data_IF_203062670885
#
_entry.id   IF_203062670885
#
_cell.length_a   1.000
_cell.length_b   1.000
_cell.length_c   1.000
_cell.angle_alpha   90.00
_cell.angle_beta   90.00
_cell.angle_gamma   90.00
#
_symmetry.space_group_name_H-M   'P 1'
#
loop_
_entity.id
_entity.type
_entity.pdbx_description
1 polymer ?
#
# COMPACT_ATOMS: atom_id res chain seq x y z
N UNK A 1 20.87 -2.87 -3.54
CA UNK A 1 19.62 -1.85 -3.21
C UNK A 1 18.55 -2.74 -2.81
N UNK A 2 17.76 -1.85 -1.80
CA UNK A 2 16.80 -2.67 -1.17
C UNK A 2 15.51 -2.75 -2.26
N UNK A 3 14.80 -3.53 -2.27
CA UNK A 3 13.56 -3.56 -2.97
C UNK A 3 12.59 -3.64 -2.01
N UNK A 4 11.25 -2.68 -2.30
CA UNK A 4 10.50 -2.33 -1.63
C UNK A 4 8.93 -3.02 -2.52
N UNK A 5 7.93 -3.93 -2.00
CA UNK A 5 7.05 -4.29 -2.24
C UNK A 5 5.58 -3.67 -2.16
N UNK A 6 5.48 -2.87 -3.06
CA UNK A 6 4.14 -2.26 -2.37
C UNK A 6 2.63 -2.65 -3.17
N UNK A 7 1.68 -2.86 -1.79
CA UNK A 7 0.87 -4.15 -2.46
C UNK A 7 -0.90 -3.26 -1.90
N UNK A 8 -1.34 -3.18 -3.20
CA UNK A 8 -2.33 -1.78 -3.02
C UNK A 8 -2.23 -0.32 -3.52
N UNK A 9 -2.79 0.02 -4.82
CA UNK A 9 -2.22 1.15 -5.11
C UNK A 9 -3.53 2.34 -4.78
N UNK A 10 -4.18 2.37 -4.14
CA UNK A 10 -4.86 3.51 -3.09
C UNK A 10 -3.78 4.34 -2.86
N UNK A 11 -4.54 5.30 -2.03
CA UNK A 11 -3.88 6.66 -1.74
C UNK A 11 -2.88 6.50 -0.52
N UNK A 12 -2.94 5.31 -0.01
CA UNK A 12 -1.86 4.53 1.28
C UNK A 12 -0.77 4.38 0.24
N UNK A 13 -1.09 3.56 -0.82
CA UNK A 13 0.31 2.42 -1.50
C UNK A 13 0.74 3.17 -2.19
N UNK A 14 0.39 4.51 -2.70
CA UNK A 14 0.58 5.34 -3.60
C UNK A 14 1.80 6.48 -2.96
N UNK A 15 1.53 7.07 -1.66
CA UNK A 15 1.97 7.53 -0.51
C UNK A 15 3.14 6.98 -0.19
N UNK A 16 3.32 5.28 -0.22
CA UNK A 16 4.37 4.71 0.59
C UNK A 16 5.12 4.76 -0.89
N UNK A 17 4.59 4.26 -2.14
CA UNK A 17 5.73 3.78 -3.17
C UNK A 17 6.30 5.62 -3.57
N UNK A 18 5.74 6.52 -3.35
CA UNK A 18 6.09 7.71 -3.47
C UNK A 18 7.24 8.06 -2.16
N UNK A 19 7.39 7.78 -1.57
CA UNK A 19 8.30 8.16 -0.13
C UNK A 19 9.98 7.03 -0.44
N UNK A 20 9.07 5.64 -0.65
CA UNK A 20 10.24 5.00 -0.99
C UNK A 20 10.78 5.35 -1.88
N UNK A 21 10.40 5.38 -3.55
CA UNK A 21 11.59 5.59 -4.29
C UNK A 21 12.05 7.52 -4.53
N UNK A 22 11.47 8.04 -3.86
CA UNK A 22 11.98 9.52 -3.49
C UNK A 22 13.38 9.23 -3.15
N UNK A 23 13.39 8.24 -1.84
CA UNK A 23 14.84 8.33 -1.41
C UNK A 23 15.76 6.88 -1.67
N UNK A 24 15.39 6.70 -2.65
CA UNK A 24 16.11 5.85 -4.04
C UNK A 24 16.12 4.71 -3.81
N UNK A 25 14.79 3.73 -3.04
CA UNK A 25 14.58 2.48 -3.28
C UNK A 25 14.13 2.03 -4.57
N UNK A 26 14.27 0.91 -5.12
CA UNK A 26 14.15 0.14 -6.06
C UNK A 26 12.44 0.10 -5.46
N UNK A 27 11.41 0.18 -5.53
CA UNK A 27 10.21 0.17 -5.17
C UNK A 27 9.03 0.02 -6.93
N UNK A 28 8.65 -1.68 -6.47
CA UNK A 28 7.23 -1.82 -7.23
C UNK A 28 6.35 -1.87 -6.68
N UNK A 29 4.89 -1.47 -7.04
CA UNK A 29 3.27 -1.18 -6.77
C UNK A 29 2.52 -2.69 -7.53
N UNK A 30 1.97 -3.15 -7.02
CA UNK A 30 0.64 -4.45 -7.20
C UNK A 30 -0.30 -3.32 -7.03
N UNK A 31 -1.26 -3.22 -8.01
CA UNK A 31 -2.72 -2.48 -7.74
C UNK A 31 -3.79 -2.92 -9.02
N UNK A 32 -4.93 -3.68 -8.15
CA UNK A 32 -6.49 -4.16 -9.08
C UNK A 32 -7.16 -2.83 -9.01
N UNK A 33 -6.94 -1.60 -9.12
CA UNK A 33 -7.70 -0.52 -9.31
C UNK A 33 -9.07 -0.38 -8.97
N UNK A 34 -9.43 -1.45 -7.66
CA UNK A 34 -10.33 -1.22 -6.83
C UNK A 34 -10.75 -0.09 -5.56
N UNK A 35 -9.99 0.32 -5.95
CA UNK A 35 -9.38 1.53 -4.75
C UNK A 35 -11.10 2.33 -4.34
N UNK A 36 -11.64 2.51 -2.95
CA UNK A 36 -12.52 3.55 -2.84
C UNK A 36 -12.47 4.66 -3.26
N UNK A 37 -11.25 5.21 -3.26
CA UNK A 37 -10.85 6.27 -3.97
C UNK A 37 -11.70 6.96 -5.40
N UNK A 38 -12.14 5.77 -5.66
CA UNK A 38 -13.21 5.78 -7.63
C UNK A 38 -14.27 6.61 -6.91
N UNK A 39 -15.18 6.34 -5.63
CA UNK A 39 -16.13 6.46 -5.73
C UNK A 39 -15.89 7.98 -4.21
N UNK A 40 -15.12 8.71 -4.25
CA UNK A 40 -14.78 9.81 -3.06
C UNK A 40 -14.99 10.88 -4.40
N UNK A 41 -15.36 12.18 -3.19
CA UNK A 41 -14.60 13.65 -3.82
C UNK A 41 -13.94 14.12 -2.69
N UNK A 42 -12.68 14.52 -2.84
CA UNK A 42 -11.69 15.32 -2.09
C UNK A 42 -12.34 17.01 -2.10
N UNK A 43 -12.69 16.99 -0.95
CA UNK A 43 -13.17 19.20 -0.45
C UNK A 43 -12.36 19.21 0.48
N UNK A 44 -11.71 18.06 1.56
CA UNK A 44 -11.52 18.50 3.15
C UNK A 44 -10.08 17.96 3.33
N UNK A 45 -9.23 17.85 2.33
CA UNK A 45 -7.71 17.56 2.36
C UNK A 45 -6.86 18.77 1.74
N UNK A 46 -6.09 19.24 2.67
CA UNK A 46 -5.40 20.18 2.85
C UNK A 46 -4.81 20.35 1.49
N UNK A 47 -4.41 21.70 0.70
CA UNK A 47 -3.92 22.23 -0.82
C UNK A 47 -5.29 21.30 -1.90
N UNK A 48 -6.41 20.99 -1.63
CA UNK A 48 -7.28 20.29 -2.26
C UNK A 48 -8.53 20.92 -2.16
N UNK A 49 -9.01 21.95 -2.94
CA UNK A 49 -9.92 22.52 -2.77
C UNK A 49 -11.39 21.90 -2.99
N UNK A 50 -11.01 20.87 -4.44
CA UNK A 50 -11.78 20.19 -4.81
C UNK A 50 -12.17 19.50 -5.89
N UNK A 51 -11.40 17.81 -6.10
CA UNK A 51 -11.36 17.50 -6.96
C UNK A 51 -11.90 16.07 -6.77
N UNK A 52 -12.52 14.77 -7.95
CA UNK A 52 -12.77 14.02 -8.20
C UNK A 52 -11.66 13.04 -7.69
N UNK A 53 -11.93 11.91 -6.80
CA UNK A 53 -11.10 10.63 -5.99
C UNK A 53 -10.27 9.95 -7.61
N UNK A 54 -10.97 9.75 -8.41
CA UNK A 54 -10.35 9.27 -9.89
C UNK A 54 -9.50 10.38 -10.67
N UNK A 55 -9.77 11.19 -10.81
CA UNK A 55 -8.36 11.86 -11.10
C UNK A 55 -7.57 12.09 -10.23
N UNK A 56 -7.93 12.32 -8.79
CA UNK A 56 -6.66 12.38 -7.56
C UNK A 56 -5.73 11.28 -8.02
N UNK A 57 -6.28 9.60 -8.06
CA UNK A 57 -5.56 8.96 -8.11
C UNK A 57 -4.95 8.67 -9.37
N UNK A 58 -5.16 8.90 -10.23
CA UNK A 58 -4.27 9.56 -11.66
C UNK A 58 -3.43 10.21 -11.65
N UNK A 59 -3.35 11.29 -10.88
CA UNK A 59 -2.50 11.91 -10.48
C UNK A 59 -1.29 11.66 -10.16
N UNK A 60 -1.74 11.11 -8.88
CA UNK A 60 -1.43 10.35 -8.06
C UNK A 60 -0.09 9.34 -8.87
N UNK A 61 -1.00 8.89 -9.23
CA UNK A 61 -0.33 7.21 -10.26
C UNK A 61 1.05 8.04 -11.09
N UNK A 62 0.59 9.34 -11.70
CA UNK A 62 1.87 10.19 -12.92
C UNK A 62 2.58 10.49 -11.75
N UNK A 63 2.60 10.83 -10.63
CA UNK A 63 3.54 11.54 -9.66
C UNK A 63 4.25 10.28 -9.40
N UNK A 64 4.04 9.05 -8.80
CA UNK A 64 4.64 8.00 -8.52
C UNK A 64 5.73 7.15 -9.70
N UNK A 65 4.75 7.72 -10.97
CA UNK A 65 5.92 7.14 -12.14
C UNK A 65 6.84 7.71 -12.42
N UNK A 66 6.66 9.00 -12.37
CA UNK A 66 7.44 10.10 -12.51
C UNK A 66 8.84 9.45 -11.83
N UNK A 67 9.06 8.67 -10.51
CA UNK A 67 9.74 8.86 -9.71
C UNK A 67 10.71 7.86 -9.88
N UNK A 68 10.55 7.04 -10.74
CA UNK A 68 10.30 5.48 -11.33
C UNK A 68 10.31 4.09 -10.72
N UNK A 69 9.02 4.18 -10.19
CA UNK A 69 8.84 3.25 -9.60
C UNK A 69 7.96 2.36 -10.63
N UNK A 70 7.80 0.91 -10.43
CA UNK A 70 7.55 -0.10 -11.54
C UNK A 70 6.27 -0.26 -10.70
N UNK A 71 5.00 0.11 -11.95
CA UNK A 71 4.00 -0.03 -11.34
C UNK A 71 3.05 -0.82 -12.38
N UNK A 72 2.52 -1.97 -11.57
CA UNK A 72 1.81 -3.20 -12.36
C UNK A 72 -0.03 -3.03 -11.85
N UNK A 73 -0.38 -2.67 -12.96
CA UNK A 73 -1.80 -2.57 -13.02
C UNK A 73 -2.16 -3.42 -13.86
N UNK A 74 -3.92 -4.08 -12.56
CA UNK A 74 -4.56 -4.85 -12.68
C UNK A 74 -4.11 -6.83 -12.71
N UNK A 75 -3.00 -6.14 -11.52
CA UNK A 75 -2.15 -7.44 -11.05
C UNK A 75 -2.64 -7.81 -10.02
N UNK A 76 -2.85 -8.84 -9.31
CA UNK A 76 -3.76 -9.03 -7.93
C UNK A 76 -2.70 -9.83 -7.13
N UNK A 77 -2.05 -9.72 -6.12
CA UNK A 77 -1.09 -10.28 -5.47
C UNK A 77 -2.20 -11.30 -4.40
N UNK A 78 -1.71 -12.51 -4.47
CA UNK A 78 -2.39 -13.42 -4.25
C UNK A 78 -1.71 -13.66 -2.40
N UNK A 79 -0.59 -14.19 -2.70
CA UNK A 79 -0.06 -14.34 -1.32
C UNK A 79 1.36 -13.38 -1.10
N UNK A 80 1.86 -13.66 0.39
CA UNK A 80 3.02 -12.29 0.48
C UNK A 80 3.42 -13.50 1.94
N UNK A 81 4.98 -13.98 2.01
CA UNK A 81 5.51 -14.84 2.65
C UNK A 81 6.68 -14.56 3.27
N UNK A 82 6.83 -15.00 4.26
CA UNK A 82 8.56 -14.45 4.75
C UNK A 82 9.30 -15.76 4.00
N UNK A 83 10.68 -15.03 2.85
CA UNK A 83 11.72 -16.13 2.70
C UNK A 83 12.84 -15.51 3.23
N UNK A 84 13.77 -16.28 4.12
CA UNK A 84 14.95 -15.95 4.32
C UNK A 84 15.14 -14.72 5.47
N UNK A 85 15.50 -13.91 4.45
CA UNK A 85 15.34 -12.08 5.53
C UNK A 85 14.46 -11.24 4.56
N UNK A 86 13.43 -11.46 3.89
CA UNK A 86 13.03 -10.92 2.97
C UNK A 86 11.51 -11.66 2.68
N UNK A 87 11.08 -11.48 1.35
CA UNK A 87 9.36 -11.24 1.40
C UNK A 87 9.62 -12.26 -0.06
N UNK A 88 8.89 -13.00 -0.33
CA UNK A 88 7.95 -13.28 -2.13
C UNK A 88 6.50 -13.31 -1.99
N UNK A 89 6.33 -12.02 -3.15
CA UNK A 89 5.15 -11.69 -3.20
C UNK A 89 4.61 -12.28 -4.41
N UNK A 90 3.68 -13.14 -4.43
CA UNK A 90 2.81 -14.25 -5.51
C UNK A 90 1.84 -13.29 -6.01
N UNK A 91 1.44 -13.05 -7.27
CA UNK A 91 0.57 -13.11 -8.00
C UNK A 91 0.07 -13.69 -9.26
N UNK A 92 -1.05 -13.43 -9.57
CA UNK A 92 -1.48 -14.86 -10.47
C UNK A 92 -0.52 -15.43 -11.91
N UNK A 93 0.20 -14.14 -12.01
CA UNK A 93 1.22 -14.50 -13.36
C UNK A 93 2.47 -14.77 -13.08
N UNK A 94 3.22 -14.22 -11.55
CA UNK A 94 4.30 -14.12 -11.13
C UNK A 94 4.70 -14.21 -9.93
N UNK A 95 6.00 -14.70 -9.42
CA UNK A 95 6.58 -14.28 -7.57
C UNK A 95 7.62 -13.17 -8.27
N UNK A 96 7.80 -12.38 -6.84
CA UNK A 96 8.77 -11.35 -6.88
C UNK A 96 9.11 -11.09 -5.63
N UNK A 97 10.43 -11.03 -5.54
CA UNK A 97 11.29 -10.97 -4.31
C UNK A 97 11.37 -9.62 -3.75
N UNK A 98 11.28 -9.36 -2.58
CA UNK A 98 11.64 -8.20 -1.38
C UNK A 98 12.10 -8.03 -0.84
N UNK A 99 13.09 -6.97 -0.17
CA UNK A 99 13.32 -6.88 1.03
C UNK A 99 12.49 -6.23 2.29
N UNK A 100 11.22 -5.44 1.21
CA UNK A 100 10.55 -4.61 2.82
C UNK A 100 9.02 -5.14 1.97
N UNK A 101 7.96 -5.28 2.15
CA UNK A 101 6.62 -5.25 2.02
C UNK A 101 6.04 -4.01 2.68
N UNK A 102 4.98 -3.14 1.77
CA UNK A 102 4.19 -2.50 2.36
C UNK A 102 2.78 -2.58 2.11
N UNK A 103 2.18 -3.07 2.72
CA UNK A 103 0.41 -3.61 2.79
C UNK A 103 -0.44 -2.56 2.74
N UNK A 104 -0.88 -2.01 1.97
CA UNK A 104 -1.67 -1.32 1.86
C UNK A 104 -3.54 -1.40 0.96
N UNK A 105 -3.73 -2.56 1.15
CA UNK A 105 -4.83 -3.18 0.68
C UNK A 105 -6.48 -3.27 1.16
N UNK A 106 -6.41 -1.48 1.51
CA UNK A 106 -7.66 -1.01 2.30
C UNK A 106 -8.22 -2.02 3.32
N UNK A 107 -9.23 -2.34 3.14
CA UNK A 107 -10.33 -2.86 4.42
C UNK A 107 -10.43 -4.44 3.90
N UNK A 108 -9.37 -4.93 3.31
CA UNK A 108 -9.20 -6.47 3.09
C UNK A 108 -7.42 -6.37 3.83
N UNK A 109 -7.61 -7.50 4.35
CA UNK A 109 -6.76 -7.72 5.85
C UNK A 109 -6.21 -9.01 5.38
N UNK A 110 -6.74 -9.80 4.47
CA UNK A 110 -5.89 -11.88 4.16
C UNK A 110 -4.53 -11.89 4.10
N UNK A 111 -3.86 -10.67 3.39
CA UNK A 111 -2.54 -11.19 3.45
C UNK A 111 -2.16 -10.89 4.80
N UNK A 112 -2.14 -9.70 5.59
CA UNK A 112 -1.76 -9.57 6.12
C UNK A 112 -2.15 -10.97 8.04
N UNK A 113 -3.29 -11.46 7.54
CA UNK A 113 -3.48 -12.80 8.57
C UNK A 113 -2.75 -13.44 8.22
N UNK A 114 -2.49 -13.79 6.56
CA UNK A 114 -1.69 -14.85 6.27
C UNK A 114 -0.22 -15.03 6.27
N UNK A 115 0.16 -13.46 6.51
CA UNK A 115 1.85 -13.17 6.88
C UNK A 115 1.85 -13.39 7.97
N UNK A 116 0.83 -13.62 8.82
CA UNK A 116 0.73 -13.91 10.75
C UNK A 116 1.32 -12.45 11.26
N UNK A 117 1.23 -11.24 11.10
CA UNK A 117 0.67 -9.68 11.55
C UNK A 117 -0.01 -10.52 12.69
N UNK A 118 0.10 -9.76 13.60
CA UNK A 118 -0.71 -9.22 14.84
C UNK A 118 -1.62 -8.40 14.81
N UNK A 119 -2.87 -8.43 15.24
CA UNK A 119 -4.28 -7.68 15.25
C UNK A 119 -4.57 -6.57 16.32
N UNK A 120 -5.08 -5.03 16.13
CA UNK A 120 -5.30 -4.59 17.98
C UNK A 120 -6.87 -5.39 18.07
N UNK A 121 -7.30 -4.90 19.18
CA UNK A 121 -8.96 -5.80 19.45
C UNK A 121 -9.99 -4.97 18.50
N UNK A 122 -9.89 -3.62 17.89
CA UNK A 122 -10.79 -3.24 16.54
C UNK A 122 -10.19 -4.12 15.39
N UNK A 123 -9.80 -5.31 15.23
CA UNK A 123 -9.90 -6.18 14.09
C UNK A 123 -9.32 -5.59 12.86
N UNK A 124 -8.03 -4.57 13.24
CA UNK A 124 -7.25 -3.56 12.34
C UNK A 124 -5.55 -3.97 12.52
N UNK A 125 -4.77 -4.14 11.42
CA UNK A 125 -3.57 -4.90 11.73
C UNK A 125 -2.55 -3.79 12.44
N UNK A 126 -2.01 -3.95 13.52
CA UNK A 126 -1.36 -3.65 15.09
C UNK A 126 0.16 -3.20 14.16
N UNK A 127 0.61 -2.08 14.24
CA UNK A 127 1.42 -0.93 13.73
C UNK A 127 2.07 -0.07 14.70
N UNK A 128 3.65 -0.05 14.80
CA UNK A 128 4.32 0.56 15.35
C UNK A 128 4.19 2.26 14.95
N UNK A 129 4.73 3.11 15.84
CA UNK A 129 5.38 4.50 14.94
C UNK A 129 5.60 4.87 13.82
N UNK A 130 6.78 3.21 13.69
CA UNK A 130 7.07 3.49 12.34
C UNK A 130 6.14 2.97 11.23
N UNK A 131 4.61 2.37 11.63
CA UNK A 131 4.41 1.70 10.99
C UNK A 131 4.52 0.33 10.25
N UNK A 132 5.73 -0.30 11.04
CA UNK A 132 6.17 -1.73 10.87
C UNK A 132 4.88 -2.71 11.75
N UNK A 133 4.39 -3.59 11.12
CA UNK A 133 3.86 -4.70 11.82
C UNK A 133 4.49 -5.75 12.74
N UNK A 134 4.38 -6.60 13.55
CA UNK A 134 4.53 -7.80 14.22
C UNK A 134 5.67 -8.50 13.49
N UNK A 135 5.28 -8.42 12.44
CA UNK A 135 6.51 -9.23 11.23
C UNK A 135 7.52 -7.95 10.69
N UNK A 136 8.73 -8.66 11.26
CA UNK A 136 9.85 -7.54 10.79
C UNK A 136 9.67 -7.36 9.18
N UNK A 137 10.68 -6.05 8.79
CA UNK A 137 10.31 -5.23 7.88
C UNK A 137 8.93 -5.17 6.82
N UNK A 138 8.06 -6.09 7.29
CA UNK A 138 6.65 -5.80 6.68
C UNK A 138 6.20 -4.23 7.41
N UNK A 139 5.31 -3.92 6.75
CA UNK A 139 4.89 -2.58 7.21
C UNK A 139 3.10 -2.43 6.75
N UNK A 140 2.18 -1.83 7.22
CA UNK A 140 0.84 -1.63 6.53
C UNK A 140 0.49 -0.30 7.08
N UNK A 141 -0.56 0.44 5.91
CA UNK A 141 -1.11 1.33 6.25
C UNK A 141 -2.35 1.94 5.69
N UNK A 142 -2.63 3.12 5.97
CA UNK A 142 -3.89 3.49 5.09
C UNK A 142 -5.17 2.80 6.02
N UNK A 143 -6.60 1.89 5.49
CA UNK A 143 -7.78 1.66 6.43
C UNK A 143 -7.55 0.33 7.07
N UNK A 144 -6.17 -0.33 6.72
CA UNK A 144 -5.40 -1.79 7.15
C UNK A 144 -5.08 -1.47 8.60
N UNK A 145 -4.95 -0.13 9.18
CA UNK A 145 -4.50 0.12 10.78
C UNK A 145 -5.53 0.67 10.95
N UNK A 146 -6.81 1.32 10.79
CA UNK A 146 -7.69 2.05 11.14
C UNK A 146 -8.92 1.65 10.94
N UNK A 147 -9.66 1.80 12.23
CA UNK A 147 -11.16 1.30 12.22
C UNK A 147 -12.10 1.86 11.71
N UNK A 148 -11.67 3.22 10.94
CA UNK A 148 -12.44 4.42 10.43
C UNK A 148 -11.79 4.36 8.97
N UNK A 149 -12.75 3.48 8.13
CA UNK A 149 -12.24 3.29 7.13
C UNK A 149 -12.60 4.42 5.65
N UNK A 150 -13.19 5.43 6.18
CA UNK A 150 -13.89 6.69 5.48
C UNK A 150 -13.07 7.25 5.25
N UNK A 151 -11.78 7.64 5.76
CA UNK A 151 -11.11 8.50 5.91
C UNK A 151 -9.24 8.27 5.31
N UNK A 152 -9.48 7.38 4.12
CA UNK A 152 -8.69 6.47 3.49
C UNK A 152 -7.33 7.81 3.42
N UNK A 153 -7.68 9.17 2.51
CA UNK A 153 -6.42 9.90 2.69
C UNK A 153 -6.07 10.64 3.85
N UNK A 154 -6.59 10.01 4.85
CA UNK A 154 -6.01 11.05 5.83
C UNK A 154 -4.86 9.87 6.81
N UNK A 155 -5.52 8.87 6.60
CA UNK A 155 -4.96 7.57 7.15
C UNK A 155 -3.75 7.25 6.18
N UNK A 156 -3.60 8.09 4.94
CA UNK A 156 -2.73 7.23 4.54
C UNK A 156 -1.02 7.75 4.56
#
# INVERSE_FOLDING_TARGET
>A
MAQVAVVGGGAAGLSAALFTAKNGLDTVVFDTDETWMHKAHLFNYLGIESEDGSAFVEDAREQVDSFGVDSHQGEEVTAVATDGDGFTVTTEDAEYDADYVVLATGAKRDLAEELDCEFTDEDVVDVDVSMETSVADAYATGAMVRAEEWQAVISA
#
